data_IF_488925357817
#
_entry.id   IF_488925357817
#
_cell.length_a   1.000
_cell.length_b   1.000
_cell.length_c   1.000
_cell.angle_alpha   90.00
_cell.angle_beta   90.00
_cell.angle_gamma   90.00
#
_symmetry.space_group_name_H-M   'P 1'
#
loop_
_entity.id
_entity.type
_entity.pdbx_description
1 polymer ?
#
# COMPACT_ATOMS: atom_id res chain seq x y z
N UNK A 1 3.05 31.65 8.41
CA UNK A 1 3.00 30.67 9.30
C UNK A 1 2.94 29.23 8.52
N UNK A 2 1.67 29.03 7.12
CA UNK A 2 1.87 27.92 6.14
C UNK A 2 3.82 27.76 5.65
N UNK A 3 4.12 28.83 5.56
CA UNK A 3 6.02 28.21 4.86
C UNK A 3 6.41 27.81 5.90
N UNK A 4 6.34 28.40 7.14
CA UNK A 4 6.82 27.65 8.48
C UNK A 4 6.66 25.79 8.70
N UNK A 5 5.20 25.52 8.37
CA UNK A 5 5.09 24.10 8.55
C UNK A 5 5.45 23.40 7.08
N UNK A 6 5.87 23.99 5.99
CA UNK A 6 6.03 23.16 5.00
C UNK A 6 7.96 23.35 5.33
N UNK A 7 8.20 24.28 6.07
CA UNK A 7 9.94 24.17 5.90
C UNK A 7 10.37 23.10 6.78
N UNK A 8 9.67 23.11 7.54
CA UNK A 8 10.27 22.17 9.28
C UNK A 8 9.70 20.59 9.36
N UNK A 9 8.64 20.23 7.99
CA UNK A 9 7.98 18.92 8.12
C UNK A 9 9.45 18.32 6.54
N UNK A 10 10.40 19.01 5.76
CA UNK A 10 10.81 18.99 4.78
C UNK A 10 12.14 17.91 5.52
N UNK A 11 12.84 16.94 5.78
CA UNK A 11 13.79 16.38 5.98
C UNK A 11 15.16 17.39 6.00
N UNK A 12 16.01 17.46 6.82
CA UNK A 12 16.74 18.46 6.71
C UNK A 12 18.17 18.20 6.03
N UNK A 13 18.14 16.46 6.32
CA UNK A 13 19.10 15.79 5.17
C UNK A 13 18.84 14.79 4.35
N UNK A 14 19.11 14.80 3.18
CA UNK A 14 18.42 13.70 2.45
C UNK A 14 18.59 12.20 2.48
N UNK A 15 19.55 11.99 3.53
CA UNK A 15 19.94 10.34 4.20
C UNK A 15 19.46 10.25 5.25
N UNK A 16 18.83 11.11 6.50
CA UNK A 16 19.09 11.20 7.73
C UNK A 16 17.94 9.70 7.63
N UNK A 17 16.76 9.98 7.16
CA UNK A 17 15.41 8.89 7.32
C UNK A 17 15.95 7.48 6.86
N UNK A 18 17.09 6.86 6.13
CA UNK A 18 17.46 5.89 6.17
C UNK A 18 17.90 4.88 7.85
N UNK A 19 18.42 5.66 8.76
CA UNK A 19 18.33 5.68 10.23
C UNK A 19 17.31 4.86 10.84
N UNK A 20 15.94 5.47 10.87
CA UNK A 20 14.95 4.74 10.77
C UNK A 20 14.43 4.18 10.18
N UNK A 21 14.22 3.71 9.08
CA UNK A 21 14.45 2.43 8.15
C UNK A 21 15.33 1.28 8.39
N UNK A 22 16.78 1.71 8.68
CA UNK A 22 17.48 0.57 9.25
C UNK A 22 17.26 0.13 10.17
N UNK A 23 16.70 1.12 11.40
CA UNK A 23 16.24 0.09 12.51
C UNK A 23 15.01 -0.84 12.49
N UNK A 24 14.13 -0.23 11.46
CA UNK A 24 13.00 -0.84 11.36
C UNK A 24 13.23 -2.58 10.62
N UNK A 25 14.06 -2.38 9.76
CA UNK A 25 14.57 -3.41 8.92
C UNK A 25 15.29 -4.39 10.09
N UNK A 26 16.27 -3.96 10.99
CA UNK A 26 17.07 -4.88 12.35
C UNK A 26 16.05 -5.25 12.73
N UNK A 27 14.80 -4.41 13.24
CA UNK A 27 14.23 -5.41 14.07
C UNK A 27 12.87 -6.43 13.64
N UNK A 28 12.49 -5.71 11.87
CA UNK A 28 11.53 -6.86 11.57
C UNK A 28 12.42 -8.63 11.15
N UNK A 29 14.12 -8.21 10.43
CA UNK A 29 14.72 -9.41 10.21
C UNK A 29 14.73 -10.83 11.20
N UNK A 30 14.44 -10.34 12.12
CA UNK A 30 14.35 -11.11 13.14
C UNK A 30 13.09 -12.35 13.16
N UNK A 31 12.05 -11.59 12.81
CA UNK A 31 10.40 -12.66 12.24
C UNK A 31 9.95 -12.24 11.03
N UNK A 32 11.41 -12.25 9.49
CA UNK A 32 10.87 -12.21 8.51
C UNK A 32 9.94 -13.24 7.78
N UNK A 33 10.23 -14.10 8.62
CA UNK A 33 10.11 -15.43 8.04
C UNK A 33 8.25 -15.61 7.75
N UNK A 34 8.35 -15.46 8.86
CA UNK A 34 6.56 -15.37 9.80
C UNK A 34 5.81 -14.44 8.85
N UNK A 35 6.31 -13.51 8.61
CA UNK A 35 5.68 -11.81 8.52
C UNK A 35 5.79 -12.03 6.91
N UNK A 36 6.62 -12.88 5.93
CA UNK A 36 6.35 -13.19 4.65
C UNK A 36 5.17 -14.42 4.11
N UNK A 37 5.26 -15.14 5.26
CA UNK A 37 4.05 -16.42 5.27
C UNK A 37 2.74 -15.61 5.64
N UNK A 38 2.62 -14.67 6.39
CA UNK A 38 1.50 -13.94 7.03
C UNK A 38 0.81 -13.32 5.76
N UNK A 39 1.95 -12.79 4.99
CA UNK A 39 1.43 -11.33 4.01
C UNK A 39 1.09 -12.49 3.18
N UNK A 40 1.25 -13.64 2.90
CA UNK A 40 1.01 -14.43 1.53
C UNK A 40 -0.45 -14.86 1.72
N UNK A 41 -0.99 -15.44 3.43
CA UNK A 41 -1.74 -16.35 3.61
C UNK A 41 -2.83 -15.55 3.02
N UNK A 42 -3.24 -14.10 3.29
CA UNK A 42 -5.02 -14.12 2.43
C UNK A 42 -5.02 -14.06 1.26
N UNK A 43 -3.70 -13.25 0.07
CA UNK A 43 -3.51 -13.64 -0.87
C UNK A 43 -3.72 -14.72 -1.79
N UNK A 44 -3.65 -15.88 -1.34
CA UNK A 44 -2.89 -17.11 -1.69
C UNK A 44 -4.65 -17.29 -1.22
N UNK A 45 -5.32 -17.21 -0.08
CA UNK A 45 -6.96 -17.44 0.29
C UNK A 45 -7.92 -17.30 -0.40
N UNK A 46 -7.52 -16.05 -1.06
CA UNK A 46 -8.40 -15.21 -2.52
C UNK A 46 -8.44 -15.95 -3.61
N UNK A 47 -7.31 -15.93 -3.76
CA UNK A 47 -6.62 -17.03 -5.07
C UNK A 47 -7.14 -18.16 -5.31
N UNK A 48 -6.90 -19.14 -3.98
CA UNK A 48 -7.29 -20.39 -4.07
C UNK A 48 -9.12 -20.78 -4.42
N UNK A 49 -9.54 -19.83 -3.41
CA UNK A 49 -11.27 -19.75 -3.08
C UNK A 49 -11.86 -18.90 -4.21
N UNK A 50 -11.59 -17.75 -4.62
CA UNK A 50 -12.43 -17.51 -5.21
C UNK A 50 -11.93 -17.91 -6.84
N UNK A 51 -10.32 -18.02 -6.82
CA UNK A 51 -9.66 -18.43 -8.20
C UNK A 51 -10.38 -19.89 -8.26
N UNK A 52 -10.18 -20.60 -8.42
CA UNK A 52 -10.83 -21.87 -8.63
C UNK A 52 -12.04 -22.13 -8.06
N UNK A 53 -12.49 -22.02 -6.99
CA UNK A 53 -13.95 -21.79 -6.80
C UNK A 53 -14.66 -21.52 -7.42
N UNK A 54 -14.65 -20.14 -7.98
CA UNK A 54 -15.79 -19.12 -8.49
C UNK A 54 -14.96 -19.06 -10.12
N UNK A 55 -13.69 -19.37 -10.49
CA UNK A 55 -13.37 -19.26 -11.45
C UNK A 55 -13.65 -20.65 -12.36
N UNK A 56 -14.30 -21.53 -11.88
CA UNK A 56 -14.57 -22.83 -12.72
C UNK A 56 -16.15 -22.60 -13.12
N UNK A 57 -16.50 -21.99 -12.36
CA UNK A 57 -18.10 -20.79 -13.08
C UNK A 57 -17.40 -19.45 -13.73
N UNK A 58 -17.11 -19.27 -13.92
CA UNK A 58 -17.06 -17.66 -14.80
C UNK A 58 -16.24 -18.41 -15.81
N UNK A 59 -14.99 -19.03 -15.84
CA UNK A 59 -14.03 -19.20 -16.38
C UNK A 59 -13.27 -18.24 -17.13
N UNK A 60 -13.65 -17.20 -18.16
CA UNK A 60 -12.65 -16.08 -18.87
C UNK A 60 -13.62 -14.86 -18.30
N UNK A 61 -12.70 -13.77 -18.29
CA UNK A 61 -13.17 -12.59 -17.76
C UNK A 61 -12.16 -11.41 -19.05
N UNK A 62 -12.61 -10.82 -20.18
CA UNK A 62 -11.76 -9.67 -20.84
C UNK A 62 -11.10 -10.57 -21.56
N UNK A 63 -11.31 -12.17 -21.83
CA UNK A 63 -10.17 -12.77 -22.37
C UNK A 63 -8.98 -13.46 -21.88
N UNK A 64 -9.10 -13.19 -20.72
CA UNK A 64 -7.74 -13.99 -19.75
C UNK A 64 -9.03 -15.14 -18.94
N UNK A 65 -8.14 -15.88 -18.25
CA UNK A 65 -8.73 -17.20 -17.30
C UNK A 65 -8.90 -16.12 -16.39
N UNK A 66 -10.38 -16.07 -15.19
CA UNK A 66 -10.66 -15.22 -14.02
C UNK A 66 -9.44 -15.48 -12.83
N UNK A 67 -9.06 -16.33 -12.73
CA UNK A 67 -7.02 -16.55 -12.30
C UNK A 67 -6.28 -15.94 -12.52
N UNK A 68 -6.19 -15.68 -13.69
CA UNK A 68 -4.99 -14.75 -13.80
C UNK A 68 -5.45 -13.24 -13.54
N UNK A 69 -6.67 -12.96 -13.85
CA UNK A 69 -7.21 -11.74 -13.65
C UNK A 69 -7.11 -10.88 -11.89
N UNK A 70 -7.62 -12.20 -11.18
CA UNK A 70 -8.04 -12.10 -9.83
C UNK A 70 -6.35 -11.71 -9.06
N UNK A 71 -5.31 -12.87 -9.66
CA UNK A 71 -3.77 -13.02 -9.40
C UNK A 71 -3.64 -11.39 -9.31
N UNK A 72 -3.54 -10.45 -10.52
CA UNK A 72 -3.28 -9.03 -11.00
C UNK A 72 -3.57 -8.33 -9.65
N UNK A 73 -5.16 -8.46 -9.40
CA UNK A 73 -6.12 -7.26 -8.54
C UNK A 73 -5.56 -7.91 -6.93
N UNK A 74 -5.63 -9.40 -6.67
CA UNK A 74 -4.65 -9.74 -5.81
C UNK A 74 -2.63 -9.08 -5.05
N UNK A 75 -2.04 -8.82 -6.43
CA UNK A 75 -0.89 -8.06 -6.18
C UNK A 75 -1.15 -6.41 -5.81
N UNK A 76 -1.91 -5.99 -6.51
CA UNK A 76 -2.43 -4.74 -5.78
C UNK A 76 -2.88 -4.65 -4.41
N UNK A 77 -3.54 -5.55 -4.12
CA UNK A 77 -4.19 -5.32 -2.21
C UNK A 77 -3.52 -6.13 -1.90
N UNK A 78 -2.33 -6.79 -2.11
CA UNK A 78 -1.41 -7.26 -1.13
C UNK A 78 -0.36 -6.20 -0.54
N UNK A 79 0.45 -5.26 -1.87
CA UNK A 79 0.70 -4.47 -1.63
C UNK A 79 0.28 -3.20 -0.65
N UNK A 80 -1.19 -2.81 -1.28
CA UNK A 80 -2.14 -2.00 0.05
C UNK A 80 -2.33 -2.68 1.22
N UNK A 81 -2.69 -3.74 1.65
CA UNK A 81 -2.61 -4.20 2.76
C UNK A 81 -1.05 -4.19 3.86
N UNK A 82 -0.52 -4.81 3.36
CA UNK A 82 0.74 -4.94 3.63
C UNK A 82 1.63 -3.48 4.28
N UNK A 83 1.23 -2.63 3.66
CA UNK A 83 2.00 -1.00 3.74
C UNK A 83 1.11 -0.63 4.69
N UNK A 84 -0.55 -0.78 4.51
CA UNK A 84 -1.32 0.10 5.41
C UNK A 84 -1.16 -0.55 7.03
N UNK A 85 -1.24 -1.89 6.96
CA UNK A 85 -0.89 -2.65 8.47
C UNK A 85 0.21 -2.12 8.98
N UNK A 86 1.38 -2.25 8.17
CA UNK A 86 2.46 -2.06 8.55
C UNK A 86 2.46 -0.64 9.60
N UNK A 87 1.42 0.52 8.53
CA UNK A 87 1.33 1.63 9.52
C UNK A 87 0.54 1.81 10.19
N UNK A 88 -0.52 1.15 9.95
CA UNK A 88 -1.70 1.35 11.58
C UNK A 88 -1.01 0.62 12.94
N UNK A 89 -0.76 -0.65 12.47
CA UNK A 89 -0.13 -1.11 13.76
C UNK A 89 1.20 -1.38 14.25
N UNK A 90 2.01 -0.80 13.27
CA UNK A 90 3.40 -1.52 13.79
C UNK A 90 4.09 0.27 14.26
N UNK A 91 3.59 0.92 12.94
CA UNK A 91 4.11 2.66 13.45
C UNK A 91 3.56 2.96 14.49
N UNK A 92 2.15 2.58 14.67
CA UNK A 92 1.07 3.22 15.50
C UNK A 92 1.62 3.03 17.08
N UNK A 93 2.27 1.73 16.82
CA UNK A 93 2.85 0.83 17.87
C UNK A 93 3.84 1.89 18.16
N UNK A 94 5.12 1.74 17.59
CA UNK A 94 5.88 2.57 17.81
C UNK A 94 5.87 4.18 17.99
N UNK A 95 5.07 4.62 17.95
CA UNK A 95 5.03 5.63 18.49
C UNK A 95 3.91 6.39 19.62
N UNK A 96 3.19 5.56 19.93
CA UNK A 96 2.35 5.75 20.92
C UNK A 96 2.51 4.49 22.19
N UNK A 97 3.02 3.05 21.70
CA UNK A 97 3.29 2.79 22.98
C UNK A 97 4.70 2.51 23.55
N UNK A 98 5.38 2.38 22.88
CA UNK A 98 6.92 2.38 22.41
C UNK A 98 7.68 3.77 22.82
N UNK A 99 6.79 4.86 22.76
CA UNK A 99 7.45 6.37 22.46
C UNK A 99 8.86 6.30 21.72
N UNK A 100 8.95 5.72 20.87
CA UNK A 100 10.32 5.74 19.97
C UNK A 100 10.51 6.81 19.60
N UNK A 101 9.67 7.30 18.89
CA UNK A 101 9.53 8.96 18.48
C UNK A 101 9.96 9.67 19.17
N UNK A 102 9.62 9.85 20.26
CA UNK A 102 10.11 10.92 21.04
C UNK A 102 11.56 10.63 21.67
N UNK A 103 11.85 9.71 21.80
CA UNK A 103 13.44 9.72 21.70
C UNK A 103 14.40 9.80 20.80
N UNK A 104 13.54 9.46 19.75
CA UNK A 104 14.29 9.31 18.59
C UNK A 104 14.23 11.12 17.60
N UNK A 105 13.26 11.90 18.37
CA UNK A 105 13.04 13.51 18.03
C UNK A 105 13.92 14.20 19.14
N UNK A 106 14.89 13.54 20.33
CA UNK A 106 15.51 13.96 20.78
C UNK A 106 17.35 13.81 20.34
N UNK A 107 17.13 13.24 19.31
CA UNK A 107 18.45 13.50 18.23
C UNK A 107 18.07 14.42 17.11
N UNK A 108 19.02 14.35 16.53
CA UNK A 108 18.94 15.41 15.09
C UNK A 108 18.10 15.40 14.19
N UNK A 109 17.28 13.97 14.76
CA UNK A 109 15.80 13.98 12.86
C UNK A 109 14.86 14.59 13.56
N UNK A 110 14.37 15.21 12.36
CA UNK A 110 13.26 15.83 12.08
C UNK A 110 11.88 14.86 11.71
N UNK A 111 10.98 16.14 12.52
CA UNK A 111 9.59 14.68 12.24
C UNK A 111 9.59 14.19 10.81
N UNK A 112 9.93 15.04 9.88
CA UNK A 112 9.88 14.84 8.62
C UNK A 112 10.99 13.30 8.37
N UNK A 113 12.19 13.35 8.73
CA UNK A 113 13.05 12.39 8.56
C UNK A 113 12.23 11.15 9.18
N UNK A 114 11.64 10.95 10.12
CA UNK A 114 11.08 10.14 11.08
C UNK A 114 9.82 9.84 10.24
N UNK A 115 8.87 10.31 9.45
CA UNK A 115 7.91 9.85 8.27
C UNK A 115 8.34 9.36 7.07
N UNK A 116 9.31 9.72 6.69
CA UNK A 116 9.65 9.54 5.65
C UNK A 116 10.49 7.98 5.76
N UNK A 117 11.31 7.67 6.80
CA UNK A 117 11.88 6.48 6.96
C UNK A 117 10.80 5.79 7.56
N UNK A 118 9.39 6.00 7.93
CA UNK A 118 8.84 4.52 8.10
C UNK A 118 7.92 4.75 7.21
N UNK A 119 7.60 5.37 5.79
CA UNK A 119 6.81 5.43 4.87
C UNK A 119 7.83 4.58 3.94
N UNK A 120 9.14 4.72 3.84
CA UNK A 120 9.69 4.09 2.92
C UNK A 120 9.98 2.39 3.35
N UNK A 121 9.90 2.11 4.95
CA UNK A 121 9.68 0.76 5.61
C UNK A 121 8.32 0.47 4.85
N UNK A 122 7.52 0.70 5.03
CA UNK A 122 5.80 0.41 4.90
C UNK A 122 6.15 -0.01 3.28
N UNK A 123 6.44 1.08 2.48
CA UNK A 123 6.66 0.90 0.85
C UNK A 123 7.69 -0.35 0.51
N UNK A 124 8.68 -0.81 1.83
CA UNK A 124 9.93 -1.89 1.56
C UNK A 124 8.35 -3.14 1.70
N UNK A 125 7.77 -3.40 2.92
CA UNK A 125 6.60 -4.62 3.37
C UNK A 125 5.93 -4.49 1.98
N UNK A 126 5.26 -3.19 1.64
CA UNK A 126 4.61 -3.70 0.31
C UNK A 126 5.39 -4.33 -0.62
N UNK A 127 6.49 -4.17 -1.20
CA UNK A 127 7.31 -4.94 -2.10
C UNK A 127 7.66 -5.99 -1.62
N UNK A 128 7.75 -6.12 -0.95
CA UNK A 128 8.51 -7.86 -0.25
C UNK A 128 6.92 -8.82 -0.19
N UNK A 129 5.51 -7.97 0.21
CA UNK A 129 4.14 -8.81 -0.40
C UNK A 129 4.06 -8.98 -2.04
N UNK A 130 3.71 -7.84 -2.31
CA UNK A 130 3.28 -7.68 -3.56
C UNK A 130 4.35 -8.47 -5.06
N UNK A 131 5.47 -8.57 -4.53
CA UNK A 131 6.56 -9.24 -5.65
C UNK A 131 6.25 -10.90 -5.17
N UNK A 132 5.98 -10.90 -3.56
CA UNK A 132 5.85 -12.80 -3.44
C UNK A 132 5.11 -12.74 -4.12
N UNK A 133 3.36 -12.43 -4.14
CA UNK A 133 2.13 -12.91 -4.92
C UNK A 133 2.51 -12.73 -6.48
N UNK A 134 3.53 -12.00 -6.92
CA UNK A 134 3.79 -11.79 -8.20
C UNK A 134 4.47 -13.17 -8.54
N UNK A 135 5.56 -13.35 -7.74
CA UNK A 135 6.43 -14.63 -8.14
C UNK A 135 5.30 -16.00 -8.12
N UNK A 136 5.07 -15.96 -7.35
CA UNK A 136 3.98 -17.14 -7.04
C UNK A 136 2.65 -17.10 -8.30
N UNK A 137 2.45 -15.99 -8.84
CA UNK A 137 1.44 -16.09 -10.00
C UNK A 137 2.32 -16.70 -11.22
N UNK A 138 3.49 -15.84 -11.08
CA UNK A 138 3.71 -16.19 -12.16
C UNK A 138 4.63 -18.01 -12.39
N UNK A 139 4.64 -18.59 -10.95
CA UNK A 139 5.48 -19.81 -11.03
C UNK A 139 4.03 -20.71 -11.52
N UNK A 140 2.93 -20.44 -11.13
CA UNK A 140 1.89 -21.03 -12.04
C UNK A 140 1.01 -20.98 -13.07
N UNK A 141 1.67 -19.79 -13.93
CA UNK A 141 1.90 -19.91 -15.07
C UNK A 141 0.71 -18.67 -15.63
N UNK A 142 0.16 -17.87 -14.48
CA UNK A 142 -0.85 -16.35 -14.64
C UNK A 142 -0.47 -15.33 -15.08
N UNK A 143 0.90 -15.04 -14.76
CA UNK A 143 2.01 -13.89 -15.54
C UNK A 143 2.93 -14.44 -16.24
N UNK A 144 3.35 -13.01 -16.97
CA UNK A 144 4.62 -13.84 -18.07
C UNK A 144 5.49 -12.99 -17.04
N UNK A 145 7.07 -13.90 -17.00
CA UNK A 145 7.66 -13.61 -16.60
C UNK A 145 8.52 -12.09 -16.55
N UNK A 146 8.81 -11.22 -17.68
CA UNK A 146 8.93 -10.08 -17.81
C UNK A 146 8.33 -9.10 -17.05
N UNK A 147 6.79 -9.64 -16.80
CA UNK A 147 5.80 -8.44 -16.06
C UNK A 147 6.04 -7.68 -14.97
N UNK A 148 7.36 -8.84 -13.94
CA UNK A 148 7.98 -8.70 -12.67
C UNK A 148 8.35 -7.36 -12.28
N UNK A 149 9.57 -6.87 -13.47
CA UNK A 149 9.93 -5.52 -13.81
C UNK A 149 9.16 -4.45 -13.73
N UNK A 150 8.16 -4.60 -14.38
CA UNK A 150 6.97 -3.64 -14.41
C UNK A 150 6.02 -3.40 -13.31
N UNK A 151 5.58 -4.61 -12.56
CA UNK A 151 5.08 -4.26 -11.09
C UNK A 151 5.96 -3.99 -9.89
N UNK A 152 6.98 -3.87 -10.06
CA UNK A 152 7.99 -3.42 -8.75
C UNK A 152 7.90 -2.38 -8.60
N UNK A 153 7.65 -1.11 -9.84
CA UNK A 153 8.00 0.05 -9.67
C UNK A 153 6.14 0.41 -8.59
N UNK A 154 5.08 0.12 -9.35
CA UNK A 154 3.74 0.40 -9.10
C UNK A 154 3.82 -0.30 -8.11
N UNK A 155 4.42 -1.12 -7.65
CA UNK A 155 4.16 -1.88 -5.61
C UNK A 155 4.67 -1.17 -4.72
N UNK A 156 5.58 -0.54 -5.36
CA UNK A 156 6.63 0.68 -4.29
C UNK A 156 5.61 1.58 -4.18
N UNK A 157 5.46 2.58 -5.51
CA UNK A 157 4.26 3.22 -5.18
C UNK A 157 3.01 3.12 -5.04
N UNK A 158 2.33 2.61 -5.06
CA UNK A 158 1.10 1.86 -4.35
C UNK A 158 1.51 1.77 -3.00
N UNK A 159 2.55 1.37 -2.12
CA UNK A 159 2.79 0.81 -1.40
C UNK A 159 2.88 2.27 -0.24
N UNK A 160 3.86 3.30 -0.87
CA UNK A 160 4.10 4.72 -0.48
C UNK A 160 2.49 5.37 -0.37
N UNK A 161 1.52 4.78 -1.15
CA UNK A 161 0.33 5.89 -1.51
C UNK A 161 -0.69 5.37 -0.56
N UNK A 162 -0.34 4.16 -0.20
CA UNK A 162 -1.76 3.62 0.99
C UNK A 162 -0.75 3.83 2.35
N UNK A 163 0.70 3.79 2.48
CA UNK A 163 1.52 4.16 3.50
C UNK A 163 1.27 5.81 4.16
N UNK A 164 1.40 6.68 2.61
CA UNK A 164 1.11 7.84 3.54
C UNK A 164 -0.63 8.26 3.93
N UNK A 165 -1.68 7.29 3.18
CA UNK A 165 -3.20 7.89 3.70
C UNK A 165 -2.73 7.12 5.10
N UNK A 166 -2.55 6.18 5.34
CA UNK A 166 -2.76 5.49 6.55
C UNK A 166 -1.96 6.43 8.18
N UNK A 167 -0.68 7.01 7.42
CA UNK A 167 0.05 8.11 8.20
C UNK A 167 -1.14 9.28 8.88
N UNK A 168 -1.52 9.72 7.96
CA UNK A 168 -2.73 10.82 8.18
C UNK A 168 -4.01 9.76 9.24
N UNK A 169 -4.10 8.90 9.00
CA UNK A 169 -4.95 7.77 9.93
C UNK A 169 -4.88 8.03 11.49
N UNK A 170 -3.73 7.70 11.66
CA UNK A 170 -2.53 6.95 12.95
C UNK A 170 -2.06 8.53 13.31
N UNK A 171 -2.09 10.00 12.58
CA UNK A 171 -1.91 10.90 12.79
C UNK A 171 -2.94 11.57 14.43
N UNK A 172 -4.72 11.04 13.95
CA UNK A 172 -5.61 11.79 14.07
C UNK A 172 -6.34 10.72 15.36
N UNK A 173 -5.84 9.13 15.08
CA UNK A 173 -6.28 8.04 15.71
C UNK A 173 -5.83 8.16 17.31
N UNK A 174 -6.94 7.87 18.22
CA UNK A 174 -6.07 8.01 19.39
C UNK A 174 -6.20 6.39 20.23
N UNK A 175 -6.73 5.65 19.01
CA UNK A 175 -6.96 3.96 19.82
C UNK A 175 -6.92 3.17 18.54
N UNK A 176 -6.46 1.65 18.46
CA UNK A 176 -6.37 1.18 18.21
C UNK A 176 -8.23 0.58 17.07
N UNK A 177 -8.60 1.18 17.72
CA UNK A 177 -10.14 0.43 17.47
C UNK A 177 -10.69 1.66 16.36
N UNK A 178 -10.16 2.44 15.96
CA UNK A 178 -10.47 3.48 14.81
C UNK A 178 -9.24 2.26 13.60
N UNK A 179 -8.30 1.88 13.75
CA UNK A 179 -8.10 1.26 13.00
C UNK A 179 -9.40 -0.27 12.20
N UNK A 180 -10.14 -0.96 12.79
CA UNK A 180 -10.77 -1.56 12.34
C UNK A 180 -12.04 -0.67 11.84
N UNK A 181 -12.07 0.12 12.03
CA UNK A 181 -13.27 1.20 11.15
C UNK A 181 -12.56 1.12 9.87
N UNK A 182 -11.43 1.49 9.37
CA UNK A 182 -10.70 1.94 8.30
C UNK A 182 -10.52 0.89 7.64
N UNK A 183 -10.30 -0.25 8.25
CA UNK A 183 -10.37 -1.57 7.80
C UNK A 183 -11.51 -2.09 6.90
N UNK A 184 -12.69 -2.02 8.08
CA UNK A 184 -14.11 -2.50 7.69
C UNK A 184 -14.70 -1.49 6.53
N UNK A 185 -14.60 -0.47 6.89
CA UNK A 185 -15.71 0.27 5.90
C UNK A 185 -14.87 1.60 4.36
N UNK A 186 -13.84 1.15 5.00
CA UNK A 186 -12.53 1.78 4.04
C UNK A 186 -12.15 0.85 2.73
N UNK A 187 -11.27 -0.31 3.69
CA UNK A 187 -10.64 -1.36 2.50
C UNK A 187 -11.38 -2.10 2.33
N UNK A 188 -11.92 -2.97 2.99
CA UNK A 188 -12.87 -3.99 2.47
C UNK A 188 -13.72 -3.40 1.40
N UNK A 189 -14.35 -2.62 1.42
CA UNK A 189 -15.13 -1.82 0.33
C UNK A 189 -14.50 -1.37 -1.00
N UNK A 190 -13.10 -0.98 -0.72
CA UNK A 190 -12.80 -0.80 -1.71
C UNK A 190 -12.04 -1.39 -2.58
N UNK A 191 -11.52 -2.72 -2.03
CA UNK A 191 -11.13 -4.11 -2.75
C UNK A 191 -12.49 -4.67 -3.56
N UNK A 192 -13.61 -4.53 -3.06
CA UNK A 192 -14.68 -4.82 -4.15
C UNK A 192 -14.87 -4.00 -5.37
N UNK A 193 -14.68 -2.22 -5.08
CA UNK A 193 -15.28 -1.56 -6.09
C UNK A 193 -13.91 -1.22 -7.06
N UNK A 194 -12.72 -1.64 -6.56
CA UNK A 194 -11.22 -1.26 -7.80
C UNK A 194 -10.88 -2.24 -8.50
N UNK A 195 -11.97 -3.27 -8.93
CA UNK A 195 -11.71 -3.95 -10.10
C UNK A 195 -10.76 -4.93 -9.85
N UNK A 196 -10.61 -5.32 -8.38
CA UNK A 196 -9.73 -6.25 -8.43
C UNK A 196 -10.34 -7.83 -8.26
N UNK A 197 -11.96 -8.08 -7.60
CA UNK A 197 -12.43 -9.27 -8.26
C UNK A 197 -13.06 -9.46 -9.27
N UNK A 198 -13.95 -8.35 -9.46
CA UNK A 198 -14.48 -7.94 -11.09
C UNK A 198 -14.19 -7.24 -11.90
N UNK A 199 -14.22 -6.73 -12.73
CA UNK A 199 -14.33 -5.77 -13.92
C UNK A 199 -14.89 -4.41 -13.26
N UNK A 200 -14.54 -3.33 -13.02
CA UNK A 200 -14.75 -1.73 -12.95
C UNK A 200 -16.39 -1.87 -14.12
N UNK A 201 -16.07 -1.65 -15.00
CA UNK A 201 -17.17 -2.12 -16.01
C UNK A 201 -18.37 -2.72 -15.91
N UNK A 202 -18.56 -3.51 -15.19
CA UNK A 202 -19.67 -4.48 -14.71
C UNK A 202 -20.36 -3.76 -13.30
N UNK A 203 -19.68 -2.49 -13.08
CA UNK A 203 -20.37 -1.85 -11.77
C UNK A 203 -21.86 -0.86 -12.31
N UNK A 204 -22.55 -0.56 -11.36
CA UNK A 204 -23.83 0.26 -11.11
C UNK A 204 -23.06 2.02 -11.72
N UNK A 205 -23.65 3.10 -11.98
CA UNK A 205 -22.87 4.31 -12.83
C UNK A 205 -22.32 4.79 -11.46
N UNK A 206 -22.83 4.85 -10.37
CA UNK A 206 -22.56 5.47 -9.29
C UNK A 206 -21.26 5.08 -8.46
N UNK A 207 -21.23 3.96 -8.59
CA UNK A 207 -20.14 3.09 -8.45
C UNK A 207 -18.50 3.11 -8.84
N UNK A 208 -19.21 2.92 -10.76
CA UNK A 208 -18.21 3.41 -11.40
C UNK A 208 -17.17 4.46 -10.98
N UNK A 209 -18.08 5.72 -10.99
CA UNK A 209 -17.71 7.07 -11.01
C UNK A 209 -16.78 7.00 -9.20
N UNK A 210 -17.24 6.35 -8.43
CA UNK A 210 -16.05 6.51 -7.08
C UNK A 210 -15.34 5.64 -7.31
N UNK A 211 -15.48 3.99 -8.44
CA UNK A 211 -13.89 3.53 -8.37
C UNK A 211 -12.77 4.56 -9.18
N UNK A 212 -12.95 5.63 -9.89
CA UNK A 212 -12.58 6.15 -10.46
C UNK A 212 -11.31 7.27 -9.66
N UNK A 213 -11.88 7.24 -8.49
CA UNK A 213 -11.00 7.84 -7.47
C UNK A 213 -10.60 7.00 -6.43
N UNK A 214 -10.62 6.01 -6.23
CA UNK A 214 -10.02 4.90 -5.69
C UNK A 214 -8.65 4.91 -5.82
N UNK A 215 -7.61 4.56 -4.96
CA UNK A 215 -6.21 4.54 -5.38
C UNK A 215 -5.75 3.55 -5.47
N UNK A 216 -6.30 2.26 -5.11
CA UNK A 216 -6.58 0.79 -5.34
C UNK A 216 -6.66 0.60 -7.14
N UNK A 217 -7.66 1.48 -7.60
CA UNK A 217 -7.95 1.44 -8.56
C UNK A 217 -7.15 1.82 -9.92
N UNK A 218 -6.29 2.68 -9.47
CA UNK A 218 -5.15 3.36 -9.93
C UNK A 218 -4.17 2.08 -9.90
N UNK A 219 -3.97 1.44 -8.95
CA UNK A 219 -2.76 0.28 -8.93
C UNK A 219 -3.16 -0.64 -9.33
N UNK A 220 -4.31 -1.41 -9.67
CA UNK A 220 -4.93 -2.70 -10.53
C UNK A 220 -5.15 -2.33 -12.07
N UNK A 221 -4.87 -0.54 -12.70
CA UNK A 221 -5.17 -0.39 -13.55
C UNK A 221 -3.01 -0.79 -14.15
N UNK A 222 -2.94 -0.39 -13.68
CA UNK A 222 -1.25 -0.46 -13.89
C UNK A 222 -0.90 -1.92 -13.81
N UNK A 223 -0.96 -2.37 -12.46
CA UNK A 223 -0.14 -3.89 -12.64
C UNK A 223 -1.28 -4.92 -13.33
N UNK A 224 -2.25 -4.96 -13.93
CA UNK A 224 -3.01 -5.89 -14.44
C UNK A 224 -2.78 -6.28 -15.71
N UNK A 225 -2.32 -5.16 -16.44
CA UNK A 225 -1.71 -4.71 -18.00
C UNK A 225 -0.26 -5.39 -18.15
N UNK A 226 0.71 -5.28 -17.29
CA UNK A 226 1.73 -5.11 -16.87
C UNK A 226 1.90 -6.76 -16.64
N UNK A 227 0.89 -7.80 -15.83
CA UNK A 227 1.24 -9.03 -15.60
C UNK A 227 0.91 -9.77 -17.22
N UNK A 228 -0.22 -9.61 -16.93
CA UNK A 228 -0.92 -9.96 -18.83
C UNK A 228 -0.69 -9.80 -19.36
N UNK A 229 0.78 -9.30 -20.26
CA UNK A 229 1.13 -8.71 -21.29
C UNK A 229 0.31 -7.86 -22.18
N UNK A 230 -0.45 -6.99 -21.64
CA UNK A 230 -1.20 -6.24 -22.76
C UNK A 230 -0.87 -4.80 -22.57
N UNK A 231 -1.53 -4.23 -23.66
CA UNK A 231 -1.20 -2.54 -23.90
C UNK A 231 -1.96 -2.14 -22.56
N UNK A 232 -1.17 -0.98 -21.82
CA UNK A 232 -1.95 -0.31 -20.51
C UNK A 232 -2.17 1.03 -21.05
N UNK A 233 -3.69 1.77 -21.05
CA UNK A 233 -4.15 3.02 -21.35
C UNK A 233 -3.89 3.92 -20.02
N UNK A 234 -3.62 5.09 -20.36
CA UNK A 234 -3.52 6.08 -19.38
C UNK A 234 -2.36 6.17 -18.42
N UNK A 235 -1.25 5.48 -18.29
CA UNK A 235 -0.82 5.23 -17.72
C UNK A 235 -0.56 6.09 -16.72
N UNK A 236 0.11 7.46 -17.23
CA UNK A 236 0.63 8.94 -16.91
C UNK A 236 -1.03 9.14 -15.63
N UNK A 237 -1.77 9.08 -16.06
CA UNK A 237 -3.22 9.40 -14.87
C UNK A 237 -2.94 8.54 -13.80
N UNK A 238 -2.72 7.26 -13.92
CA UNK A 238 -2.65 6.48 -13.14
C UNK A 238 -1.32 6.81 -11.83
N UNK A 239 -0.53 6.66 -12.47
CA UNK A 239 0.70 7.35 -11.89
C UNK A 239 0.31 8.50 -11.00
N UNK A 240 0.20 9.57 -11.95
CA UNK A 240 -0.05 10.53 -11.03
C UNK A 240 -1.27 10.66 -10.04
N UNK A 241 -2.05 10.07 -10.22
CA UNK A 241 -2.89 9.86 -9.32
C UNK A 241 -2.36 8.95 -7.68
N UNK A 242 -1.49 8.45 -7.84
CA UNK A 242 -1.02 7.42 -7.26
C UNK A 242 0.18 8.49 -6.25
N UNK A 243 0.92 9.18 -6.87
CA UNK A 243 1.78 9.86 -6.86
C UNK A 243 1.33 11.36 -5.91
N UNK A 244 -0.06 12.03 -6.41
CA UNK A 244 -1.07 12.37 -5.45
C UNK A 244 -1.62 12.02 -4.43
N UNK A 245 -1.56 11.08 -4.49
CA UNK A 245 -2.43 9.87 -2.77
C UNK A 245 -0.88 9.61 -1.94
N UNK A 246 0.92 9.55 -2.50
CA UNK A 246 1.53 9.86 -1.41
C UNK A 246 1.74 11.14 -1.02
N UNK A 247 1.85 12.13 -1.67
CA UNK A 247 2.48 13.37 -1.49
C UNK A 247 1.72 14.17 -0.75
N UNK A 248 0.56 14.57 -1.08
CA UNK A 248 -0.87 15.24 -0.23
C UNK A 248 -1.14 15.04 0.93
N UNK A 249 -1.20 13.71 1.38
CA UNK A 249 -1.12 12.50 2.87
C UNK A 249 -0.03 12.84 3.47
N UNK A 250 1.33 12.80 2.94
CA UNK A 250 2.69 12.84 3.67
C UNK A 250 2.87 13.84 4.25
N UNK A 251 2.68 15.29 3.01
CA UNK A 251 2.33 16.49 4.14
C UNK A 251 1.40 17.06 5.05
N UNK A 252 0.20 16.26 4.80
CA UNK A 252 -0.83 16.45 5.76
C UNK A 252 -0.51 15.81 7.04
N UNK A 253 -0.07 14.64 7.30
CA UNK A 253 0.49 13.58 8.38
C UNK A 253 1.77 14.48 9.34
N UNK A 254 2.76 14.88 8.49
CA UNK A 254 3.68 15.50 9.01
C UNK A 254 2.67 16.84 9.72
N UNK A 255 1.87 17.53 9.24
CA UNK A 255 2.07 18.52 9.78
C UNK A 255 0.93 18.55 11.06
N UNK A 256 0.04 17.38 10.74
CA UNK A 256 -0.83 16.42 11.97
C UNK A 256 0.48 16.07 13.36
N UNK A 257 1.35 15.51 13.21
CA UNK A 257 2.25 15.01 14.08
C UNK A 257 3.10 16.27 14.79
N UNK A 258 3.28 17.01 13.97
CA UNK A 258 4.14 18.43 14.83
C UNK A 258 2.91 18.57 15.60
N UNK A 259 1.61 19.14 15.22
CA UNK A 259 0.72 19.62 16.20
C UNK A 259 0.50 18.88 17.65
N UNK A 260 0.12 17.45 17.00
CA UNK A 260 0.59 16.40 18.15
C UNK A 260 1.73 16.29 19.07
N UNK A 261 2.92 16.44 18.83
CA UNK A 261 3.91 16.34 19.56
C UNK A 261 4.33 17.02 20.16
N UNK A 262 4.03 18.43 19.34
CA UNK A 262 4.83 19.76 19.48
C UNK A 262 3.90 20.59 20.50
N UNK A 263 2.43 19.94 20.68
CA UNK A 263 1.46 20.54 21.65
C UNK A 263 1.35 20.31 23.41
#
# INVERSE_FOLDING_TARGET
MMRDVFVMAMPTNTWNWRMVWRRNYLAWRKTALVSLIGNLADPMMYLFGLGFGVGIMIGRIEGTSYVAFLAAGMVATSAMTSATFETIYATFARMHIQRMWEAVLCTQLTIGDVVLGELAWAATKALLAGTAVTVVATTLGYAAFPSILYVIPVVILTGLAFASIAMVLIAIAPSYDYFIFYQTLVLTPMLFLSGVVFPVAHLPGAFRQLARFLPLTHSVELIRPAMLARPAAGIGLHVIALCVYTVLPFFLSAALFRRRLLS
#
